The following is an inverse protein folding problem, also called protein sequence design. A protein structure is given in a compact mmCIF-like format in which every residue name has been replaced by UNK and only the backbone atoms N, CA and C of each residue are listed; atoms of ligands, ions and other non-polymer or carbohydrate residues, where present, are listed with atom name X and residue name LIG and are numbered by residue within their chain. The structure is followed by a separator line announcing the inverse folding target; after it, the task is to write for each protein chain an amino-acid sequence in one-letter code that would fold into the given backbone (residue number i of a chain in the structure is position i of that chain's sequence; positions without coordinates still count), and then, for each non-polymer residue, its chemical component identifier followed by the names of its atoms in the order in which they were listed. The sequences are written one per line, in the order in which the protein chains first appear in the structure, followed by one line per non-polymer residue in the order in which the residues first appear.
data_IF_743127001946
#
_entry.id   IF_743127001946
#
_cell.length_a   1.000
_cell.length_b   1.000
_cell.length_c   1.000
_cell.angle_alpha   90.00
_cell.angle_beta   90.00
_cell.angle_gamma   90.00
#
_symmetry.space_group_name_H-M   'P 1'
#
loop_
_entity.id
_entity.type
_entity.pdbx_description
1 polymer ?
#
# COMPACT_ATOMS: atom_id res chain seq x y z
N UNK A 1 46.45 39.74 14.21
CA UNK A 1 46.10 40.07 15.03
C UNK A 1 45.14 39.26 15.79
N UNK A 2 46.36 38.74 17.38
CA UNK A 2 46.28 39.01 18.56
C UNK A 2 45.17 39.56 19.13
N UNK A 3 44.44 38.85 20.21
CA UNK A 3 44.76 39.22 21.77
C UNK A 3 43.74 37.88 22.25
N UNK A 4 45.14 37.27 23.38
CA UNK A 4 45.27 36.87 24.39
C UNK A 4 44.38 37.77 25.50
N UNK A 5 43.28 37.26 26.35
CA UNK A 5 43.19 37.35 27.58
C UNK A 5 43.09 36.62 29.16
N UNK A 6 44.12 36.34 30.12
CA UNK A 6 44.29 35.35 30.95
C UNK A 6 43.73 36.76 32.08
N UNK A 7 42.99 35.91 33.24
CA UNK A 7 43.42 36.51 34.50
C UNK A 7 42.87 35.43 35.29
N UNK A 8 43.65 34.85 36.21
CA UNK A 8 44.38 35.03 37.81
C UNK A 8 43.66 35.01 39.03
N UNK A 9 43.63 33.73 40.10
CA UNK A 9 43.16 33.48 41.16
C UNK A 9 43.60 34.60 42.00
N UNK A 10 43.15 34.91 43.23
CA UNK A 10 43.16 34.41 44.49
C UNK A 10 43.49 33.85 45.70
N UNK A 11 44.38 33.26 45.96
CA UNK A 11 44.46 32.83 47.60
C UNK A 11 43.73 33.31 48.76
N UNK A 12 43.47 32.02 49.80
CA UNK A 12 44.21 32.55 51.17
C UNK A 12 42.83 32.14 52.14
N UNK A 13 43.12 31.31 53.11
CA UNK A 13 43.23 31.51 54.41
C UNK A 13 43.35 30.17 55.19
N UNK A 14 44.21 29.84 55.72
CA UNK A 14 43.95 28.72 57.14
C UNK A 14 42.77 28.69 57.90
N UNK A 15 42.69 27.89 58.75
CA UNK A 15 42.55 27.30 60.37
C UNK A 15 42.35 25.91 60.77
N UNK A 16 43.12 25.29 61.23
CA UNK A 16 43.28 24.42 61.92
C UNK A 16 42.30 24.38 63.07
N UNK A 17 41.79 22.93 63.52
CA UNK A 17 41.33 22.49 64.63
C UNK A 17 41.47 21.16 64.30
N UNK A 18 42.25 19.95 65.63
CA UNK A 18 42.22 18.45 65.58
C UNK A 18 40.65 17.82 66.02
N UNK A 19 40.68 17.23 65.78
CA UNK A 19 40.43 16.10 66.85
C UNK A 19 39.07 15.10 66.69
N UNK A 20 38.72 13.84 66.52
CA UNK A 20 38.40 12.90 66.82
C UNK A 20 38.57 11.51 66.03
N UNK A 21 39.05 10.73 66.39
CA UNK A 21 39.24 9.19 65.99
C UNK A 21 37.82 8.69 66.30
N UNK A 22 36.68 8.43 65.20
CA UNK A 22 35.89 7.33 65.52
C UNK A 22 36.02 5.92 64.18
N UNK A 23 36.92 5.22 64.82
CA UNK A 23 36.63 3.61 63.63
C UNK A 23 35.17 3.59 63.43
N UNK A 24 34.37 3.41 62.56
CA UNK A 24 33.15 2.94 61.90
C UNK A 24 34.42 1.87 61.10
N UNK A 25 34.30 0.92 61.41
CA UNK A 25 34.30 -0.66 59.69
C UNK A 25 33.44 -0.30 59.47
N UNK A 26 33.50 -0.03 57.94
CA UNK A 26 32.40 -0.14 56.94
C UNK A 26 32.31 -1.33 56.01
N UNK A 27 32.03 -2.20 56.40
CA UNK A 27 31.75 -3.54 55.78
C UNK A 27 31.78 -3.16 54.09
N UNK A 28 32.50 -2.94 53.19
CA UNK A 28 32.17 -3.16 51.64
C UNK A 28 31.58 -4.39 51.44
N UNK A 29 30.16 -4.81 51.29
CA UNK A 29 29.44 -5.76 50.45
C UNK A 29 29.93 -5.23 49.30
N UNK A 30 31.16 -5.87 48.60
CA UNK A 30 30.84 -6.67 47.19
C UNK A 30 29.95 -7.40 47.07
N UNK A 31 28.63 -6.96 46.66
CA UNK A 31 27.54 -7.46 45.45
C UNK A 31 28.62 -8.16 44.30
N UNK A 32 29.24 -8.95 44.43
CA UNK A 32 29.66 -10.08 43.61
C UNK A 32 28.27 -10.39 42.71
N UNK A 33 28.17 -9.42 41.80
CA UNK A 33 26.94 -9.83 40.53
C UNK A 33 27.73 -10.89 39.79
N UNK A 34 27.50 -12.02 40.12
CA UNK A 34 27.62 -13.01 39.25
C UNK A 34 27.05 -13.03 38.51
N UNK A 35 27.02 -12.83 37.23
CA UNK A 35 25.37 -13.06 36.21
C UNK A 35 25.62 -14.64 35.93
N UNK A 36 25.09 -15.08 36.67
CA UNK A 36 24.80 -16.66 36.35
C UNK A 36 24.47 -16.35 34.69
N UNK A 37 25.46 -16.87 34.16
CA UNK A 37 25.26 -17.38 32.38
C UNK A 37 24.26 -18.79 32.63
N UNK A 38 23.32 -18.13 31.76
CA UNK A 38 22.56 -19.25 31.73
C UNK A 38 22.98 -20.63 30.66
N UNK A 39 22.36 -21.48 31.26
CA UNK A 39 22.82 -23.15 31.06
C UNK A 39 23.03 -22.78 29.34
N UNK A 40 24.24 -23.56 28.69
CA UNK A 40 23.94 -23.64 27.17
C UNK A 40 22.71 -23.94 26.67
N UNK A 41 22.20 -23.69 25.95
CA UNK A 41 20.79 -23.96 25.48
C UNK A 41 21.07 -24.71 24.78
N UNK A 42 20.63 -25.82 24.22
CA UNK A 42 20.86 -27.10 23.07
C UNK A 42 20.62 -26.18 21.71
N UNK A 43 21.63 -26.60 20.91
CA UNK A 43 21.64 -26.15 19.81
C UNK A 43 19.80 -26.32 19.08
N UNK A 44 18.83 -27.62 18.98
CA UNK A 44 18.29 -28.10 18.79
C UNK A 44 17.16 -27.20 19.03
N UNK A 45 16.99 -26.59 20.22
CA UNK A 45 15.53 -26.00 20.48
C UNK A 45 15.78 -24.55 19.99
N UNK A 46 17.17 -23.56 19.42
CA UNK A 46 17.26 -22.65 18.86
C UNK A 46 17.21 -22.68 17.25
N UNK A 47 18.00 -23.87 17.05
CA UNK A 47 17.98 -23.90 15.57
C UNK A 47 16.57 -23.85 14.22
N UNK A 48 16.89 -22.90 13.61
CA UNK A 48 15.09 -22.59 13.11
C UNK A 48 14.75 -24.44 12.19
N UNK A 49 13.26 -24.37 11.85
CA UNK A 49 12.78 -25.42 11.34
C UNK A 49 13.08 -24.83 9.58
N UNK A 50 13.40 -25.97 8.80
CA UNK A 50 13.12 -25.42 7.45
C UNK A 50 12.41 -24.70 7.21
N UNK A 51 12.79 -23.85 5.99
CA UNK A 51 11.95 -22.68 5.41
C UNK A 51 10.81 -23.44 4.33
N UNK A 52 9.24 -22.73 4.83
CA UNK A 52 8.57 -23.43 4.24
C UNK A 52 7.99 -22.97 2.90
N UNK A 53 7.04 -22.87 2.56
CA UNK A 53 6.19 -22.08 1.09
C UNK A 53 6.99 -21.37 0.63
N UNK A 54 8.12 -22.14 0.16
CA UNK A 54 9.22 -21.67 -0.81
C UNK A 54 8.23 -21.96 -2.22
N UNK A 55 8.35 -21.07 -3.21
CA UNK A 55 8.16 -21.18 -4.80
C UNK A 55 8.82 -20.46 -5.32
N UNK A 56 8.97 -20.47 -6.64
CA UNK A 56 9.84 -20.18 -7.67
C UNK A 56 9.03 -19.82 -8.89
N UNK A 57 9.21 -18.68 -9.28
CA UNK A 57 8.25 -18.60 -10.85
C UNK A 57 9.05 -17.49 -11.56
N UNK A 58 9.13 -17.91 -12.83
CA UNK A 58 10.07 -17.66 -14.19
C UNK A 58 9.20 -15.87 -14.35
N UNK A 59 9.77 -15.21 -14.71
CA UNK A 59 9.67 -14.14 -15.64
C UNK A 59 10.83 -13.51 -16.45
N UNK A 60 10.75 -13.49 -17.69
CA UNK A 60 11.76 -13.18 -18.17
C UNK A 60 12.93 -14.14 -18.15
N UNK A 61 14.19 -13.79 -18.16
CA UNK A 61 15.40 -14.44 -17.93
C UNK A 61 16.10 -14.59 -16.27
N UNK A 62 14.68 -14.57 -15.37
CA UNK A 62 15.08 -14.62 -13.89
C UNK A 62 14.42 -15.47 -13.73
N UNK A 63 14.51 -15.75 -12.15
CA UNK A 63 13.88 -16.82 -11.38
C UNK A 63 13.73 -15.62 -10.40
N UNK A 64 12.16 -15.48 -9.64
CA UNK A 64 11.28 -14.75 -8.54
C UNK A 64 11.33 -15.97 -7.63
N UNK A 65 11.77 -15.74 -6.34
CA UNK A 65 11.53 -16.72 -4.70
C UNK A 65 10.89 -16.15 -4.29
N UNK A 66 9.55 -16.86 -3.72
CA UNK A 66 8.88 -16.25 -2.58
C UNK A 66 8.77 -17.19 -1.17
N UNK A 67 8.92 -16.67 0.01
CA UNK A 67 9.12 -17.59 0.67
C UNK A 67 8.52 -16.93 1.89
N UNK A 68 8.26 -18.16 3.32
CA UNK A 68 7.71 -17.86 4.73
C UNK A 68 8.78 -17.39 5.98
N UNK A 69 8.85 -16.46 6.68
CA UNK A 69 9.74 -16.74 7.85
C UNK A 69 9.44 -17.74 8.69
N UNK A 70 10.46 -18.80 9.26
CA UNK A 70 10.00 -19.94 9.96
C UNK A 70 9.87 -19.34 11.62
N UNK A 71 8.47 -19.94 11.65
CA UNK A 71 7.92 -19.52 12.83
C UNK A 71 8.66 -20.19 14.28
N UNK A 72 8.49 -21.16 13.70
CA UNK A 72 9.43 -22.67 15.23
C UNK A 72 10.72 -22.46 14.97
N UNK A 73 11.32 -23.18 16.00
CA UNK A 73 12.56 -23.98 15.85
C UNK A 73 12.70 -25.43 15.87
N UNK A 74 13.51 -26.63 15.54
CA UNK A 74 13.22 -28.07 15.17
C UNK A 74 12.34 -28.98 16.42
N UNK A 75 12.10 -28.19 17.36
CA UNK A 75 11.65 -28.65 18.56
C UNK A 75 10.42 -27.98 18.72
N UNK A 76 9.99 -27.13 17.98
CA UNK A 76 8.51 -26.68 17.41
C UNK A 76 8.05 -25.22 18.74
N UNK A 77 9.58 -24.98 19.36
CA UNK A 77 9.23 -23.58 20.25
C UNK A 77 9.45 -22.65 19.03
N UNK A 78 8.96 -21.50 19.91
CA UNK A 78 9.26 -19.96 18.55
C UNK A 78 10.43 -19.92 18.59
N UNK A 79 10.68 -19.84 16.63
CA UNK A 79 12.38 -19.56 16.23
C UNK A 79 12.89 -17.56 16.99
N UNK A 80 13.68 -17.73 17.15
CA UNK A 80 14.49 -17.00 18.03
C UNK A 80 15.16 -16.43 16.72
N UNK A 81 15.50 -15.27 16.51
CA UNK A 81 16.40 -14.22 16.00
C UNK A 81 16.58 -15.27 14.81
N UNK A 82 16.25 -15.44 13.65
CA UNK A 82 16.85 -15.73 12.07
C UNK A 82 17.43 -14.15 11.65
N UNK A 83 19.02 -14.31 11.53
CA UNK A 83 20.02 -13.24 10.80
C UNK A 83 19.83 -13.33 9.26
N UNK A 84 19.72 -14.72 8.76
CA UNK A 84 19.63 -14.73 7.66
C UNK A 84 19.33 -15.59 6.75
N UNK A 85 18.65 -15.86 5.31
CA UNK A 85 18.23 -17.27 4.39
C UNK A 85 19.50 -16.97 3.75
N UNK A 86 19.79 -18.54 3.50
CA UNK A 86 20.97 -18.45 2.43
C UNK A 86 20.16 -19.42 1.30
N UNK A 87 20.29 -18.92 0.11
CA UNK A 87 19.44 -19.04 -1.05
C UNK A 87 20.78 -19.82 -1.92
N UNK A 88 20.53 -21.41 -2.16
CA UNK A 88 20.73 -22.14 -2.78
C UNK A 88 20.74 -22.82 -4.66
N UNK A 89 21.44 -22.78 -5.22
CA UNK A 89 20.76 -23.16 -7.25
C UNK A 89 21.72 -23.91 -7.55
N UNK A 90 21.16 -24.80 -8.08
CA UNK A 90 21.45 -26.05 -9.08
C UNK A 90 21.27 -25.86 -10.36
N UNK A 91 21.54 -26.57 -11.54
CA UNK A 91 20.70 -26.68 -12.84
C UNK A 91 20.59 -28.06 -12.88
N UNK A 92 19.35 -28.42 -13.36
CA UNK A 92 18.75 -29.86 -13.88
C UNK A 92 19.18 -30.21 -14.76
N UNK A 93 20.10 -30.82 -15.10
CA UNK A 93 20.37 -31.82 -16.15
C UNK A 93 19.27 -32.82 -16.67
N UNK A 94 18.85 -32.90 -17.66
CA UNK A 94 17.61 -34.05 -18.22
C UNK A 94 18.09 -35.37 -18.04
N UNK A 95 19.62 -35.57 -18.09
CA UNK A 95 20.32 -36.89 -17.92
C UNK A 95 21.64 -36.43 -17.16
N UNK A 96 22.08 -37.32 -16.04
CA UNK A 96 23.49 -37.42 -15.51
C UNK A 96 22.72 -37.58 -13.68
N UNK A 97 23.91 -37.15 -13.42
CA UNK A 97 24.11 -37.21 -11.65
C UNK A 97 23.70 -35.91 -11.25
N UNK A 98 23.14 -35.72 -10.60
CA UNK A 98 22.50 -34.45 -9.86
C UNK A 98 23.95 -33.32 -9.35
N UNK A 99 24.20 -32.43 -10.42
CA UNK A 99 24.94 -31.30 -10.21
C UNK A 99 24.89 -30.54 -8.11
N UNK A 100 25.91 -30.64 -7.60
CA UNK A 100 25.63 -29.98 -6.47
C UNK A 100 25.38 -28.48 -6.88
N UNK A 101 24.42 -28.34 -5.43
CA UNK A 101 23.75 -26.76 -5.29
C UNK A 101 24.76 -25.89 -5.02
N UNK A 102 24.85 -24.65 -5.69
CA UNK A 102 25.80 -23.53 -4.99
C UNK A 102 25.31 -22.25 -4.42
N UNK A 103 25.97 -21.82 -3.28
CA UNK A 103 25.42 -20.87 -2.62
C UNK A 103 25.48 -19.76 -3.61
N UNK A 104 24.17 -18.82 -3.92
CA UNK A 104 24.04 -17.52 -4.78
C UNK A 104 23.75 -16.30 -3.89
N UNK A 105 23.20 -16.46 -2.95
CA UNK A 105 22.47 -15.38 -2.19
C UNK A 105 22.71 -15.23 -0.64
N UNK A 106 22.74 -14.43 -0.34
CA UNK A 106 22.50 -14.16 1.35
C UNK A 106 21.44 -13.15 1.68
N UNK A 107 20.29 -13.56 2.44
CA UNK A 107 19.37 -12.34 2.51
C UNK A 107 19.60 -12.32 3.88
N UNK A 108 19.46 -10.96 4.28
CA UNK A 108 19.61 -10.76 6.10
C UNK A 108 17.72 -10.70 6.13
N UNK A 109 17.52 -11.02 7.22
CA UNK A 109 16.22 -11.39 7.75
C UNK A 109 15.02 -10.06 8.40
N UNK A 110 16.05 -8.96 8.77
CA UNK A 110 15.88 -7.91 8.98
C UNK A 110 15.77 -6.71 8.51
N UNK A 111 16.54 -6.72 7.90
CA UNK A 111 16.75 -5.26 7.34
C UNK A 111 17.31 -5.92 5.46
N UNK A 112 16.77 -6.40 4.83
CA UNK A 112 17.33 -7.50 3.17
C UNK A 112 17.81 -6.32 2.43
N UNK A 113 19.39 -6.19 1.99
CA UNK A 113 19.47 -4.94 0.74
C UNK A 113 19.26 -5.81 -0.48
N UNK A 114 19.27 -6.88 -0.90
CA UNK A 114 18.72 -7.61 -1.75
C UNK A 114 17.37 -8.23 -2.11
N UNK A 115 16.54 -8.23 -1.31
CA UNK A 115 15.13 -8.66 -1.30
C UNK A 115 13.77 -7.92 -0.76
N UNK A 116 12.86 -8.71 -1.96
CA UNK A 116 11.77 -7.01 -0.96
C UNK A 116 11.18 -8.26 0.24
N UNK A 117 10.51 -7.56 1.42
CA UNK A 117 9.90 -7.67 2.17
C UNK A 117 8.19 -6.98 2.19
N UNK A 118 7.68 -8.26 3.13
CA UNK A 118 5.69 -7.95 3.23
C UNK A 118 5.32 -8.63 4.30
N UNK A 119 5.53 -8.11 5.62
CA UNK A 119 5.58 -8.76 6.33
C UNK A 119 6.41 -9.60 6.96
N UNK A 120 5.93 -11.36 7.41
CA UNK A 120 6.94 -12.33 7.24
C UNK A 120 7.23 -13.05 5.58
N UNK A 121 7.06 -12.49 4.80
CA UNK A 121 7.35 -13.08 3.51
C UNK A 121 7.92 -12.31 2.72
N UNK A 122 9.17 -12.92 2.23
CA UNK A 122 10.42 -12.57 1.37
C UNK A 122 10.03 -12.94 0.13
N UNK A 123 10.72 -12.03 -0.92
CA UNK A 123 10.87 -12.27 -2.34
C UNK A 123 12.33 -11.57 -3.14
N UNK A 124 13.23 -12.47 -3.36
CA UNK A 124 14.48 -12.65 -3.74
C UNK A 124 14.16 -13.47 -5.17
N UNK A 125 15.45 -12.03 -6.19
CA UNK A 125 15.29 -12.08 -7.67
C UNK A 125 16.84 -12.64 -7.87
N UNK A 126 17.02 -14.02 -8.61
CA UNK A 126 17.98 -14.64 -9.17
C UNK A 126 18.01 -14.17 -10.60
N UNK A 127 18.94 -13.00 -10.91
CA UNK A 127 19.18 -12.59 -12.03
C UNK A 127 20.10 -12.91 -12.99
N UNK A 128 20.66 -14.07 -12.58
CA UNK A 128 22.76 -14.71 -12.69
C UNK A 128 23.59 -13.86 -12.78
N UNK A 129 23.76 -13.16 -11.71
CA UNK A 129 24.27 -11.87 -11.44
C UNK A 129 24.69 -10.75 -12.17
N UNK A 130 23.09 -10.20 -12.39
CA UNK A 130 23.00 -9.47 -13.70
C UNK A 130 23.50 -9.97 -15.08
N UNK A 131 23.39 -10.98 -15.05
CA UNK A 131 23.41 -11.83 -16.96
C UNK A 131 22.50 -12.26 -17.32
N UNK A 132 21.12 -12.42 -16.41
CA UNK A 132 20.38 -13.22 -17.02
C UNK A 132 20.54 -14.65 -16.62
N UNK A 133 19.83 -15.64 -16.27
CA UNK A 133 20.00 -17.13 -16.38
C UNK A 133 19.23 -17.59 -17.77
N UNK A 134 19.95 -18.84 -17.90
CA UNK A 134 19.79 -19.09 -19.75
C UNK A 134 18.29 -19.92 -19.68
N UNK A 135 17.65 -19.13 -21.03
CA UNK A 135 16.68 -19.72 -21.64
C UNK A 135 16.91 -21.48 -21.24
N UNK A 136 15.61 -21.81 -21.63
CA UNK A 136 15.48 -23.74 -21.54
C UNK A 136 16.07 -24.55 -20.89
N UNK A 137 16.61 -23.72 -19.79
CA UNK A 137 17.54 -24.11 -18.90
C UNK A 137 16.41 -24.80 -17.21
N UNK A 138 16.21 -25.27 -17.00
CA UNK A 138 15.72 -25.80 -15.61
C UNK A 138 16.62 -25.66 -14.07
N UNK A 139 15.76 -25.01 -13.31
CA UNK A 139 16.75 -24.79 -11.95
C UNK A 139 16.26 -25.05 -11.09
N UNK A 140 17.05 -25.41 -10.34
CA UNK A 140 16.30 -26.18 -8.82
C UNK A 140 17.51 -25.31 -7.53
N UNK A 141 15.98 -24.85 -6.50
CA UNK A 141 16.51 -24.02 -4.96
C UNK A 141 16.02 -24.64 -4.12
N UNK A 142 17.27 -24.28 -2.85
CA UNK A 142 16.41 -24.89 -1.84
C UNK A 142 17.14 -23.72 -0.75
N UNK A 143 16.47 -23.22 0.34
CA UNK A 143 16.80 -22.25 1.61
C UNK A 143 16.95 -23.06 2.80
N UNK A 144 18.06 -22.19 3.18
CA UNK A 144 18.63 -22.51 4.81
C UNK A 144 18.22 -21.17 5.71
N UNK A 145 17.60 -21.42 6.79
CA UNK A 145 17.51 -20.29 7.76
C UNK A 145 19.08 -20.41 8.79
N UNK A 146 19.08 -18.97 8.97
CA UNK A 146 20.41 -19.53 9.89
C UNK A 146 20.01 -18.12 11.08
N UNK A 147 20.38 -18.85 12.34
CA UNK A 147 20.44 -17.73 13.40
C UNK A 147 21.44 -17.72 13.77
N UNK A 148 21.78 -16.24 15.02
CA UNK A 148 23.19 -15.91 15.87
C UNK A 148 23.37 -17.23 16.14
N UNK A 149 24.37 -17.50 15.85
CA UNK A 149 25.42 -18.38 16.52
C UNK A 149 25.41 -19.99 16.68
N UNK A 150 24.13 -20.47 15.89
CA UNK A 150 23.68 -22.29 16.08
C UNK A 150 24.01 -22.70 14.41
N UNK A 151 24.94 -21.93 13.71
CA UNK A 151 24.78 -22.85 12.39
C UNK A 151 23.24 -22.78 11.55
N UNK A 152 23.03 -23.49 10.25
CA UNK A 152 22.04 -23.36 9.22
C UNK A 152 21.11 -24.25 9.87
N UNK A 153 19.82 -24.46 9.67
CA UNK A 153 18.82 -24.87 9.71
C UNK A 153 19.19 -25.79 8.51
N UNK A 154 17.76 -26.91 8.72
CA UNK A 154 17.87 -27.74 7.97
C UNK A 154 17.46 -27.13 6.31
N UNK A 155 17.67 -27.65 5.07
CA UNK A 155 16.98 -27.31 3.76
C UNK A 155 15.64 -27.38 3.40
N UNK A 156 15.26 -26.36 2.56
CA UNK A 156 13.84 -26.07 2.66
C UNK A 156 13.51 -27.56 1.54
N UNK A 157 12.33 -28.07 1.21
CA UNK A 157 12.14 -28.81 0.16
C UNK A 157 12.72 -28.12 -1.04
N UNK A 158 13.08 -28.68 -2.25
CA UNK A 158 13.17 -28.25 -3.55
C UNK A 158 12.80 -27.36 -4.41
N UNK A 159 12.62 -26.69 -4.90
CA UNK A 159 11.72 -26.12 -5.62
C UNK A 159 12.21 -25.81 -7.37
N UNK A 160 11.60 -26.06 -8.20
CA UNK A 160 11.71 -26.32 -9.47
C UNK A 160 11.35 -25.18 -10.54
N UNK A 161 12.12 -24.59 -10.81
CA UNK A 161 11.72 -23.44 -12.19
C UNK A 161 12.59 -23.45 -13.67
N UNK A 162 11.84 -23.99 -14.45
CA UNK A 162 12.13 -23.60 -15.62
C UNK A 162 12.12 -21.90 -16.38
N UNK A 163 13.42 -21.41 -17.28
CA UNK A 163 13.65 -20.52 -17.72
C UNK A 163 13.18 -20.59 -18.92
N UNK A 164 11.93 -19.91 -19.00
CA UNK A 164 11.38 -20.43 -20.71
C UNK A 164 11.39 -18.43 -21.18
N UNK A 165 11.85 -18.34 -22.34
CA UNK A 165 11.21 -16.80 -22.89
C UNK A 165 9.87 -16.43 -23.05
N UNK A 166 9.48 -15.59 -21.90
CA UNK A 166 7.73 -15.00 -21.95
C UNK A 166 7.24 -14.18 -22.62
N UNK A 167 6.19 -13.32 -22.87
CA UNK A 167 6.31 -12.34 -23.85
C UNK A 167 6.37 -11.19 -23.11
N UNK A 168 7.21 -10.02 -24.27
CA UNK A 168 7.49 -8.58 -23.48
C UNK A 168 6.23 -8.05 -22.87
N UNK A 169 6.66 -7.22 -21.67
CA UNK A 169 6.03 -6.52 -20.65
C UNK A 169 5.02 -6.06 -21.80
N UNK A 170 3.77 -5.46 -21.39
CA UNK A 170 2.70 -4.48 -21.80
C UNK A 170 3.28 -3.27 -22.29
N UNK A 171 3.14 -2.31 -22.97
CA UNK A 171 3.17 -0.80 -22.93
C UNK A 171 1.93 0.38 -22.95
N UNK A 172 2.08 1.69 -22.59
CA UNK A 172 1.25 2.34 -22.55
C UNK A 172 0.12 1.76 -21.93
N UNK A 173 0.54 1.57 -20.25
CA UNK A 173 -1.11 1.48 -19.66
C UNK A 173 -0.81 2.73 -19.21
N UNK A 174 -2.52 2.91 -19.15
CA UNK A 174 -3.15 4.37 -18.75
C UNK A 174 -3.88 4.07 -17.79
N UNK A 175 -4.46 4.93 -16.49
CA UNK A 175 -5.33 4.78 -15.69
C UNK A 175 -5.81 6.21 -15.69
N UNK A 176 -7.44 6.12 -15.29
CA UNK A 176 -8.02 7.26 -15.62
C UNK A 176 -9.26 6.35 -14.47
N UNK A 177 -9.24 8.09 -13.54
CA UNK A 177 -9.79 7.98 -12.26
C UNK A 177 -11.40 7.94 -12.45
N UNK A 178 -12.61 7.12 -11.97
CA UNK A 178 -13.74 7.86 -12.13
C UNK A 178 -14.35 8.11 -10.59
N UNK A 179 -15.89 7.92 -10.02
CA UNK A 179 -15.96 7.51 -8.82
C UNK A 179 -16.26 6.23 -8.19
N UNK A 180 -15.07 6.12 -7.25
CA UNK A 180 -14.83 4.29 -6.45
C UNK A 180 -14.31 4.05 -7.30
N UNK A 181 -13.53 3.88 -8.51
CA UNK A 181 -13.16 3.16 -9.80
C UNK A 181 -11.90 3.49 -10.43
N UNK A 182 -11.14 3.14 -10.95
CA UNK A 182 -10.55 3.46 -11.89
C UNK A 182 -10.72 2.60 -13.60
N UNK A 183 -10.55 3.43 -14.82
CA UNK A 183 -10.20 2.73 -15.65
C UNK A 183 -9.03 2.83 -16.45
N UNK A 184 -8.54 1.26 -17.03
CA UNK A 184 -7.24 1.05 -16.85
C UNK A 184 -7.35 0.23 -18.52
N UNK A 185 -5.68 0.84 -19.33
CA UNK A 185 -6.45 0.03 -20.82
C UNK A 185 -4.30 0.28 -20.66
N UNK A 186 -4.34 -0.93 -21.75
CA UNK A 186 -3.00 -1.06 -21.94
C UNK A 186 -2.82 -1.26 -23.97
N UNK A 187 -1.24 -1.47 -24.00
CA UNK A 187 -1.09 -1.86 -25.48
C UNK A 187 -0.61 -3.83 -25.12
N UNK A 188 -0.87 -4.65 -26.14
CA UNK A 188 -0.68 -5.75 -25.68
C UNK A 188 1.34 -6.10 -26.64
N UNK A 189 1.53 -6.91 -26.12
CA UNK A 189 2.71 -7.20 -26.87
C UNK A 189 2.65 -8.29 -28.21
N UNK A 190 3.53 -7.85 -28.98
CA UNK A 190 3.71 -8.57 -30.55
C UNK A 190 4.81 -10.32 -30.20
N UNK A 191 5.57 -9.79 -29.51
CA UNK A 191 7.08 -10.95 -29.11
C UNK A 191 7.06 -10.89 -27.90
N UNK A 192 7.68 -12.37 -27.88
CA UNK A 192 8.17 -12.77 -26.87
C UNK A 192 9.98 -12.23 -26.58
N UNK A 193 10.32 -12.30 -25.32
CA UNK A 193 12.28 -11.93 -24.90
C UNK A 193 13.00 -12.25 -25.50
N UNK A 194 12.81 -13.59 -26.45
CA UNK A 194 13.62 -13.79 -27.51
C UNK A 194 13.48 -13.54 -28.91
N UNK A 195 12.78 -12.66 -29.28
CA UNK A 195 12.31 -12.36 -30.49
C UNK A 195 11.13 -12.89 -31.26
N UNK A 196 10.87 -14.17 -30.82
CA UNK A 196 9.81 -14.53 -31.66
C UNK A 196 8.24 -14.08 -31.18
N UNK A 197 7.33 -14.10 -32.17
CA UNK A 197 6.17 -13.56 -32.14
C UNK A 197 5.35 -14.58 -31.59
N UNK A 198 4.50 -14.00 -30.74
CA UNK A 198 3.58 -14.40 -30.24
C UNK A 198 2.28 -15.11 -31.17
N UNK A 199 1.76 -16.49 -30.93
CA UNK A 199 1.33 -17.64 -31.36
C UNK A 199 -0.27 -17.52 -30.97
N UNK A 200 -0.46 -16.80 -29.88
CA UNK A 200 -1.83 -16.61 -29.06
C UNK A 200 -1.98 -15.36 -28.39
N UNK A 201 -3.05 -14.64 -28.42
CA UNK A 201 -3.26 -13.47 -27.92
C UNK A 201 -2.74 -13.41 -26.46
N UNK A 202 -2.09 -13.17 -25.93
CA UNK A 202 -2.02 -12.84 -24.42
C UNK A 202 -2.51 -12.32 -23.00
N UNK A 203 -2.75 -13.11 -22.22
CA UNK A 203 -3.67 -12.72 -21.09
C UNK A 203 -2.86 -11.66 -20.00
N UNK A 204 -3.74 -11.33 -19.16
CA UNK A 204 -2.78 -10.35 -18.59
C UNK A 204 -3.41 -10.57 -17.03
N UNK A 205 -2.67 -10.15 -16.25
CA UNK A 205 -2.40 -9.87 -14.62
C UNK A 205 -2.14 -8.66 -14.61
N UNK A 206 -3.49 -7.86 -13.62
CA UNK A 206 -3.38 -6.61 -13.32
C UNK A 206 -2.45 -6.60 -11.14
N UNK A 207 -1.91 -5.40 -11.22
CA UNK A 207 -1.29 -5.33 -10.09
C UNK A 207 -1.40 -3.79 -9.48
N UNK A 208 -2.06 -3.84 -8.37
CA UNK A 208 -2.08 -2.08 -7.79
C UNK A 208 -1.28 -2.27 -6.18
N UNK A 209 -1.10 -1.00 -6.11
CA UNK A 209 -0.48 -0.81 -5.07
C UNK A 209 -1.26 0.96 -4.54
N UNK A 210 -0.33 1.02 -3.08
CA UNK A 210 -0.54 2.54 -2.41
C UNK A 210 0.58 3.64 -2.39
N UNK A 211 1.59 2.73 -3.06
CA UNK A 211 2.60 3.93 -2.88
C UNK A 211 3.65 3.39 -4.57
N UNK A 212 4.54 4.13 -5.31
CA UNK A 212 5.13 4.20 -6.15
C UNK A 212 5.46 3.23 -6.61
N UNK A 213 5.50 2.07 -7.13
CA UNK A 213 6.98 0.88 -6.93
C UNK A 213 6.41 -0.44 -6.25
N UNK A 214 5.46 -0.13 -5.67
CA UNK A 214 4.87 -1.14 -4.53
C UNK A 214 3.98 -1.53 -4.90
N UNK A 215 3.66 -3.36 -5.43
CA UNK A 215 2.21 -3.94 -5.47
C UNK A 215 2.13 -4.72 -4.59
N UNK A 216 0.88 -4.90 -4.81
CA UNK A 216 0.47 -6.56 -3.78
C UNK A 216 1.24 -7.31 -4.70
N UNK A 217 1.33 -8.32 -3.68
CA UNK A 217 1.61 -9.78 -4.56
C UNK A 217 0.80 -10.73 -4.95
N UNK A 218 -0.39 -10.31 -5.68
CA UNK A 218 -1.11 -11.27 -6.21
C UNK A 218 -1.84 -10.21 -6.86
N UNK A 219 -2.92 -10.42 -8.17
CA UNK A 219 -2.84 -9.53 -8.96
C UNK A 219 -4.52 -9.28 -8.52
N UNK A 220 -4.96 -8.19 -8.55
CA UNK A 220 -7.02 -7.57 -8.07
C UNK A 220 -7.75 -8.65 -9.29
N UNK A 221 -6.76 -9.49 -10.30
CA UNK A 221 -8.25 -9.96 -11.14
C UNK A 221 -8.34 -11.33 -10.68
N UNK A 222 -9.15 -12.04 -10.51
CA UNK A 222 -9.55 -13.12 -10.18
C UNK A 222 -9.20 -14.45 -11.08
N UNK A 223 -8.97 -13.79 -12.51
CA UNK A 223 -9.10 -14.80 -13.58
C UNK A 223 -7.93 -13.80 -14.33
N UNK A 224 -7.19 -14.34 -15.55
CA UNK A 224 -6.40 -13.95 -16.37
C UNK A 224 -7.39 -13.18 -17.17
N UNK A 225 -6.74 -11.60 -17.36
CA UNK A 225 -8.29 -11.03 -17.95
C UNK A 225 -7.69 -10.95 -19.79
N UNK A 226 -8.80 -11.63 -20.90
CA UNK A 226 -9.09 -11.37 -22.18
C UNK A 226 -9.04 -9.76 -22.41
N UNK A 227 -8.51 -9.69 -23.38
CA UNK A 227 -8.73 -7.98 -23.94
C UNK A 227 -7.61 -6.89 -23.03
N UNK A 228 -7.45 -5.89 -23.20
CA UNK A 228 -6.30 -4.82 -22.82
C UNK A 228 -7.50 -3.42 -22.00
N UNK A 229 -8.24 -3.86 -21.56
CA UNK A 229 -8.71 -3.13 -20.21
C UNK A 229 -9.31 -3.94 -19.64
N UNK A 230 -9.37 -3.17 -18.36
CA UNK A 230 -9.75 -3.50 -16.73
C UNK A 230 -10.68 -2.44 -16.25
N UNK A 231 -11.73 -2.43 -15.78
CA UNK A 231 -12.43 -1.46 -14.32
C UNK A 231 -12.11 -1.77 -12.73
N UNK A 232 -11.01 -1.47 -12.34
CA UNK A 232 -11.28 -1.39 -11.09
C UNK A 232 -11.96 -0.88 -10.24
N UNK A 233 -12.75 -1.51 -9.35
CA UNK A 233 -14.13 -1.09 -8.86
C UNK A 233 -13.76 -1.24 -7.32
N UNK A 234 -14.48 -0.33 -6.39
CA UNK A 234 -14.72 -0.41 -5.03
C UNK A 234 -13.44 -0.09 -3.88
N UNK A 235 -13.00 1.46 -4.37
CA UNK A 235 -11.72 2.28 -4.66
C UNK A 235 -12.54 3.55 -3.83
N UNK A 236 -11.57 3.65 -2.28
CA UNK A 236 -11.81 4.86 -1.89
C UNK A 236 -11.60 6.44 -3.00
N UNK A 237 -12.32 7.29 -2.81
CA UNK A 237 -11.91 8.37 -3.84
C UNK A 237 -10.87 8.95 -2.87
N UNK A 238 -10.20 10.00 -3.31
CA UNK A 238 -8.79 10.76 -2.76
C UNK A 238 -7.74 9.92 -2.57
N UNK A 239 -7.94 8.81 -2.65
CA UNK A 239 -6.48 8.16 -2.27
C UNK A 239 -5.80 7.49 -3.84
N UNK A 240 -4.13 7.60 -4.03
CA UNK A 240 -3.88 7.68 -5.51
C UNK A 240 -3.43 5.92 -5.38
N UNK A 241 -3.60 5.61 -6.47
CA UNK A 241 -3.62 3.97 -6.66
C UNK A 241 -2.59 3.77 -7.70
N UNK A 242 -1.72 2.92 -7.69
CA UNK A 242 -0.35 2.46 -9.09
C UNK A 242 -0.45 1.30 -9.11
N UNK A 243 -0.94 1.23 -10.34
CA UNK A 243 -1.03 0.33 -11.59
C UNK A 243 0.22 -0.44 -12.12
N UNK A 244 0.36 -1.65 -12.29
CA UNK A 244 1.56 -2.13 -13.14
C UNK A 244 0.37 -3.26 -13.86
N UNK A 245 0.94 -3.78 -15.57
CA UNK A 245 -0.10 -4.96 -15.55
C UNK A 245 1.57 -5.74 -16.14
N UNK A 246 1.07 -7.62 -16.44
CA UNK A 246 1.90 -8.46 -16.43
C UNK A 246 1.18 -9.24 -17.82
N UNK A 247 1.93 -9.28 -19.06
CA UNK A 247 1.67 -10.17 -19.97
C UNK A 247 1.63 -11.85 -19.65
N UNK A 248 0.85 -12.83 -19.75
CA UNK A 248 0.66 -14.57 -19.78
C UNK A 248 0.25 -14.94 -21.39
N UNK A 249 1.56 -15.48 -21.74
CA UNK A 249 1.29 -16.53 -22.70
C UNK A 249 0.91 -17.45 -22.33
N UNK A 250 -0.17 -18.23 -22.72
CA UNK A 250 -0.93 -19.10 -22.91
C UNK A 250 -0.60 -20.26 -23.27
N UNK A 251 0.41 -20.43 -23.78
CA UNK A 251 0.97 -21.49 -24.39
C UNK A 251 1.79 -21.94 -23.28
N UNK A 252 2.57 -21.06 -22.50
CA UNK A 252 3.58 -21.35 -21.49
C UNK A 252 2.94 -21.94 -20.05
N UNK A 253 4.04 -22.90 -19.57
CA UNK A 253 3.54 -23.15 -18.21
C UNK A 253 2.81 -22.36 -16.80
N UNK A 254 1.55 -22.28 -16.48
CA UNK A 254 1.21 -21.12 -15.77
C UNK A 254 2.36 -20.90 -14.36
N UNK A 255 1.98 -19.53 -14.64
CA UNK A 255 2.92 -18.60 -13.93
C UNK A 255 4.22 -17.85 -14.30
N UNK A 256 4.10 -18.13 -15.87
CA UNK A 256 5.00 -17.42 -16.41
C UNK A 256 4.51 -16.06 -17.33
N UNK A 257 4.75 -14.74 -16.36
CA UNK A 257 4.67 -14.06 -16.44
C UNK A 257 5.14 -12.87 -17.05
N UNK A 258 5.19 -11.62 -17.93
CA UNK A 258 6.38 -11.12 -18.19
C UNK A 258 6.97 -10.34 -17.32
N UNK A 259 7.83 -9.15 -17.32
CA UNK A 259 8.16 -8.31 -16.31
C UNK A 259 6.83 -7.34 -16.20
N UNK A 260 7.28 -5.99 -15.40
CA UNK A 260 5.64 -5.17 -15.54
C UNK A 260 6.24 -4.11 -16.76
N UNK A 261 4.76 -3.66 -16.89
CA UNK A 261 4.27 -2.96 -17.71
C UNK A 261 5.24 -1.13 -17.18
N UNK A 262 4.71 -0.02 -17.89
CA UNK A 262 4.98 1.01 -17.50
C UNK A 262 4.12 1.33 -15.96
N UNK A 263 4.39 1.85 -15.40
CA UNK A 263 3.53 2.07 -13.73
C UNK A 263 2.33 3.25 -14.35
N UNK A 264 1.26 3.11 -13.85
CA UNK A 264 -0.08 4.29 -13.97
C UNK A 264 -0.26 4.44 -12.61
N UNK A 265 -0.49 5.88 -12.49
CA UNK A 265 -1.17 6.59 -11.23
C UNK A 265 -2.69 7.53 -11.49
N UNK A 266 -3.82 6.52 -10.76
CA UNK A 266 -5.01 7.49 -10.66
C UNK A 266 -5.46 7.32 -9.23
N UNK A 267 -6.22 8.77 -9.25
CA UNK A 267 -6.98 9.21 -8.03
C UNK A 267 -8.75 9.11 -8.47
N UNK A 268 -9.33 8.31 -7.74
CA UNK A 268 -10.55 8.39 -7.82
C UNK A 268 -10.89 9.20 -7.25
N UNK A 269 -11.90 9.89 -7.99
CA UNK A 269 -12.62 11.41 -7.31
C UNK A 269 -14.07 11.40 -7.08
N UNK A 270 -14.78 11.74 -6.50
CA UNK A 270 -16.40 11.71 -6.18
C UNK A 270 -16.67 12.93 -7.22
N UNK A 271 -17.66 11.98 -8.13
CA UNK A 271 -18.34 13.07 -9.33
C UNK A 271 -20.11 12.49 -9.02
N UNK A 272 -20.46 12.57 -8.02
CA UNK A 272 -21.95 11.69 -8.12
C UNK A 272 -22.68 12.77 -6.63
N UNK A 273 -23.26 13.73 -7.38
CA UNK A 273 -24.17 14.63 -6.98
C UNK A 273 -25.11 13.92 -5.46
N UNK A 274 -25.41 15.35 -4.59
CA UNK A 274 -26.31 14.29 -3.80
C UNK A 274 -27.74 13.86 -4.34
N UNK A 275 -28.78 13.38 -3.83
CA UNK A 275 -30.16 13.47 -4.69
C UNK A 275 -30.66 15.11 -4.30
N UNK A 276 -31.78 15.46 -5.49
CA UNK A 276 -32.44 16.62 -5.71
C UNK A 276 -33.23 16.53 -3.94
N UNK A 277 -33.60 17.55 -3.12
CA UNK A 277 -34.11 17.61 -2.15
C UNK A 277 -36.20 17.41 -2.30
N UNK A 278 -36.26 16.56 -1.23
CA UNK A 278 -37.73 16.66 -1.57
C UNK A 278 -38.50 17.21 -0.85
N UNK A 279 -40.08 17.24 -0.69
CA UNK A 279 -41.18 18.06 -0.04
C UNK A 279 -40.58 19.27 0.32
N UNK A 280 -40.26 20.27 -0.58
CA UNK A 280 -39.98 21.31 -0.42
C UNK A 280 -41.24 22.03 -0.11
N UNK A 281 -41.22 22.64 1.07
CA UNK A 281 -42.62 24.00 1.92
C UNK A 281 -42.38 25.13 2.00
N UNK A 282 -42.99 26.03 1.61
CA UNK A 282 -42.94 27.25 2.35
C UNK A 282 -43.79 28.11 2.90
N UNK A 283 -44.01 28.63 3.46
CA UNK A 283 -44.92 29.75 4.40
C UNK A 283 -44.73 31.13 4.66
N UNK A 284 -45.71 32.19 4.55
CA UNK A 284 -45.35 33.51 4.51
C UNK A 284 -45.38 33.45 5.93
N UNK A 285 -44.96 34.14 6.74
CA UNK A 285 -44.79 34.27 8.21
C UNK A 285 -44.26 36.05 8.23
N UNK A 286 -45.45 36.68 8.37
CA UNK A 286 -45.48 38.26 8.54
C UNK A 286 -44.89 39.19 7.09
N UNK A 287 -43.64 39.33 7.38
CA UNK A 287 -42.39 39.92 6.21
C UNK A 287 -41.64 38.88 5.79
N UNK A 288 -41.28 37.68 6.30
CA UNK A 288 -40.51 36.96 5.96
C UNK A 288 -41.33 35.50 5.41
N UNK A 289 -40.63 34.97 4.35
CA UNK A 289 -40.60 33.06 3.78
C UNK A 289 -39.78 32.05 4.74
N UNK A 290 -40.54 31.22 5.40
CA UNK A 290 -40.19 30.48 6.22
C UNK A 290 -40.16 28.94 5.07
N UNK A 291 -39.11 28.63 4.75
CA UNK A 291 -39.33 27.11 3.93
C UNK A 291 -38.50 25.93 4.65
N UNK A 292 -39.21 24.90 4.22
CA UNK A 292 -38.60 23.24 5.07
C UNK A 292 -39.06 22.35 4.22
N UNK A 293 -37.60 21.63 3.90
CA UNK A 293 -37.83 20.25 3.07
C UNK A 293 -37.32 19.06 3.90
N UNK A 294 -37.37 17.91 3.29
CA UNK A 294 -36.95 16.80 4.21
C UNK A 294 -35.21 16.52 4.02
N UNK A 295 -35.16 16.62 4.95
CA UNK A 295 -33.22 15.52 4.79
C UNK A 295 -32.84 14.85 3.54
N UNK A 296 -31.97 15.10 3.37
CA UNK A 296 -31.14 13.86 2.44
C UNK A 296 -30.36 12.88 2.94
N UNK A 297 -30.54 11.67 2.79
CA UNK A 297 -29.96 10.42 3.26
C UNK A 297 -28.30 10.06 3.14
N UNK A 298 -27.64 11.14 2.22
CA UNK A 298 -26.44 10.91 1.41
C UNK A 298 -25.36 11.19 2.78
N UNK A 299 -24.18 10.39 3.30
CA UNK A 299 -23.51 10.18 4.43
C UNK A 299 -22.35 11.62 4.45
N UNK A 300 -22.49 12.21 2.40
CA UNK A 300 -20.98 13.31 2.64
C UNK A 300 -21.92 14.43 2.20
N UNK A 301 -23.31 14.45 2.76
CA UNK A 301 -23.93 15.86 2.33
C UNK A 301 -23.59 16.72 3.52
N UNK A 302 -23.15 18.29 2.40
CA UNK A 302 -22.28 19.62 3.11
C UNK A 302 -23.49 20.47 3.50
N UNK A 303 -24.32 19.96 2.86
CA UNK A 303 -25.79 21.10 3.45
C UNK A 303 -26.26 21.86 1.99
N UNK A 304 -27.07 22.62 2.06
CA UNK A 304 -28.06 23.27 0.91
C UNK A 304 -28.24 24.13 0.83
N UNK A 305 -28.40 24.47 -0.77
CA UNK A 305 -28.08 26.08 -1.47
C UNK A 305 -29.61 26.34 -1.69
N UNK A 306 -30.30 27.40 -1.16
CA UNK A 306 -31.68 27.97 -1.37
C UNK A 306 -31.72 28.97 -2.39
N UNK A 307 -32.22 29.04 -3.03
CA UNK A 307 -32.95 29.56 -4.45
C UNK A 307 -34.08 30.41 -4.60
N UNK A 308 -34.58 31.25 -5.14
CA UNK A 308 -35.72 32.18 -5.17
C UNK A 308 -35.73 32.53 -6.39
N UNK A 309 -36.93 32.48 -7.16
CA UNK A 309 -37.44 33.34 -8.41
C UNK A 309 -38.28 34.36 -8.56
N UNK A 310 -38.53 34.97 -9.59
CA UNK A 310 -39.28 36.00 -9.83
C UNK A 310 -40.35 35.14 -10.46
N UNK A 311 -39.57 34.14 -11.58
CA UNK A 311 -40.34 33.53 -12.73
C UNK A 311 -40.73 32.06 -12.31
N UNK A 312 -41.33 31.23 -12.53
CA UNK A 312 -41.55 29.68 -12.66
C UNK A 312 -40.57 28.67 -13.46
N UNK A 313 -39.90 28.30 -13.11
CA UNK A 313 -38.61 27.28 -13.81
C UNK A 313 -37.42 28.13 -14.02
N UNK A 314 -37.17 29.65 -14.19
CA UNK A 314 -36.07 29.81 -14.42
C UNK A 314 -35.24 30.85 -13.56
N UNK A 315 -34.46 31.78 -13.79
CA UNK A 315 -33.71 33.09 -13.22
C UNK A 315 -33.77 32.92 -11.58
N UNK A 316 -33.46 31.47 -11.15
CA UNK A 316 -33.24 31.35 -9.87
C UNK A 316 -31.92 32.29 -9.21
N UNK A 317 -32.04 32.68 -8.44
CA UNK A 317 -31.06 33.58 -7.48
C UNK A 317 -30.55 32.57 -5.96
N UNK A 318 -29.10 32.32 -5.70
CA UNK A 318 -29.17 31.67 -4.47
C UNK A 318 -29.04 33.08 -3.40
N UNK A 319 -29.44 32.36 -2.56
CA UNK A 319 -29.78 33.20 -1.48
C UNK A 319 -28.94 32.81 -0.26
N UNK A 320 -28.18 32.35 -0.30
CA UNK A 320 -26.80 31.53 0.90
C UNK A 320 -25.59 31.21 0.23
N UNK A 321 -24.69 32.02 0.98
CA UNK A 321 -23.03 31.95 0.04
C UNK A 321 -22.79 30.91 0.71
N UNK A 322 -23.17 30.14 2.13
CA UNK A 322 -22.26 28.76 2.52
C UNK A 322 -23.52 27.96 2.97
N UNK A 323 -23.41 26.40 2.55
CA UNK A 323 -24.28 25.50 2.58
C UNK A 323 -24.80 25.51 3.99
N UNK A 324 -26.41 25.50 4.06
CA UNK A 324 -26.81 25.21 5.29
C UNK A 324 -27.30 23.80 5.83
N UNK A 325 -26.78 23.30 6.64
CA UNK A 325 -27.04 22.12 7.22
C UNK A 325 -28.27 21.61 8.25
N UNK A 326 -28.98 23.21 7.97
CA UNK A 326 -30.41 22.40 8.26
C UNK A 326 -31.63 22.42 7.28
N UNK A 327 -32.94 21.87 7.74
CA UNK A 327 -33.39 21.37 6.92
C UNK A 327 -34.77 22.54 6.48
N UNK A 328 -34.05 23.82 7.05
CA UNK A 328 -35.39 24.67 7.28
C UNK A 328 -34.61 26.34 6.88
N UNK A 329 -35.17 27.52 6.18
CA UNK A 329 -34.20 28.69 5.79
C UNK A 329 -35.49 29.76 5.72
N UNK A 330 -35.08 30.57 6.45
CA UNK A 330 -36.02 31.68 6.38
C UNK A 330 -35.30 33.00 5.14
N UNK A 331 -36.37 33.69 4.18
CA UNK A 331 -35.82 34.60 3.64
C UNK A 331 -36.50 35.93 4.09
N UNK A 332 -35.86 36.91 4.49
CA UNK A 332 -36.19 38.03 5.48
C UNK A 332 -36.11 39.11 4.37
N UNK A 333 -35.66 39.46 3.13
CA UNK A 333 -35.46 40.16 1.86
C UNK A 333 -36.40 39.73 1.01
N UNK A 334 -37.91 39.80 1.08
CA UNK A 334 -39.10 39.57 0.25
C UNK A 334 -39.27 40.65 -0.39
N UNK A 335 -39.44 40.72 -1.90
CA UNK A 335 -39.71 41.97 -2.41
C UNK A 335 -41.66 42.46 -2.54
N UNK A 336 -41.88 43.47 -2.03
CA UNK A 336 -43.81 43.40 -1.70
C UNK A 336 -44.86 43.34 -2.91
N UNK A 337 -45.83 42.77 -2.81
CA UNK A 337 -46.62 42.22 -4.34
C UNK A 337 -46.36 41.64 -4.97
N UNK A 338 -45.43 40.58 -4.54
CA UNK A 338 -45.31 39.76 -5.66
C UNK A 338 -45.48 38.24 -5.62
N UNK A 339 -45.01 37.16 -6.75
CA UNK A 339 -45.04 36.08 -6.86
C UNK A 339 -43.53 35.78 -6.88
N UNK A 340 -43.56 34.42 -5.46
CA UNK A 340 -42.11 34.21 -5.50
C UNK A 340 -42.02 32.75 -5.39
N UNK A 341 -40.93 32.06 -6.24
CA UNK A 341 -40.62 30.67 -6.37
C UNK A 341 -39.28 30.32 -5.91
N UNK A 342 -39.37 29.92 -5.07
CA UNK A 342 -38.43 28.73 -3.88
C UNK A 342 -37.75 27.38 -4.54
N UNK A 343 -36.71 27.24 -4.34
CA UNK A 343 -36.06 25.94 -4.53
C UNK A 343 -34.72 25.43 -3.89
N UNK A 344 -34.24 24.59 -3.36
CA UNK A 344 -33.39 24.04 -2.95
C UNK A 344 -32.40 22.97 -3.66
N UNK A 345 -30.87 23.12 -3.51
CA UNK A 345 -30.21 21.82 -4.12
C UNK A 345 -29.77 21.50 -2.98
N UNK A 346 -29.09 20.27 -2.99
CA UNK A 346 -28.20 19.51 -1.69
C UNK A 346 -26.30 19.78 -2.47
N UNK A 347 -25.49 19.80 -1.72
CA UNK A 347 -24.53 19.75 -2.11
C UNK A 347 -23.43 18.74 -1.01
N UNK A 348 -22.80 18.03 -1.55
CA UNK A 348 -21.85 17.38 -0.99
C UNK A 348 -20.65 17.59 -0.46
N UNK A 349 -19.86 17.03 0.46
CA UNK A 349 -18.33 17.52 1.14
C UNK A 349 -17.41 17.03 0.31
N UNK A 350 -17.33 16.60 -1.02
CA UNK A 350 -16.31 16.46 -1.53
C UNK A 350 -15.10 17.74 -2.18
N UNK A 351 -14.63 17.37 -2.47
CA UNK A 351 -13.57 18.55 -3.15
C UNK A 351 -14.27 18.94 -4.47
N UNK A 352 -14.76 18.09 -5.38
CA UNK A 352 -15.73 19.07 -5.77
C UNK A 352 -16.99 19.76 -6.30
N UNK A 353 -17.30 19.80 -5.01
CA UNK A 353 -18.53 20.00 -4.28
C UNK A 353 -19.51 20.07 -5.44
N UNK A 354 -20.25 18.28 -5.49
CA UNK A 354 -21.11 18.62 -6.66
C UNK A 354 -22.49 18.88 -5.78
N UNK A 355 -23.00 19.71 -6.53
CA UNK A 355 -24.95 20.06 -6.06
C UNK A 355 -25.69 19.49 -7.29
N UNK A 356 -26.76 18.96 -6.57
CA UNK A 356 -27.72 18.15 -7.22
C UNK A 356 -28.71 19.25 -7.69
N UNK A 357 -29.44 18.58 -8.45
CA UNK A 357 -30.42 19.49 -9.31
C UNK A 357 -31.39 19.93 -8.55
N UNK A 358 -31.93 21.11 -8.82
CA UNK A 358 -33.05 22.04 -7.86
C UNK A 358 -34.21 20.74 -7.56
N UNK A 359 -34.73 21.05 -5.98
CA UNK A 359 -35.79 20.37 -5.75
C UNK A 359 -36.94 20.96 -6.98
N UNK A 360 -38.75 20.49 -6.16
CA UNK A 360 -39.74 20.48 -7.03
C UNK A 360 -39.79 21.85 -6.61
N UNK A 361 -40.59 22.78 -7.30
CA UNK A 361 -40.54 24.40 -6.74
C UNK A 361 -41.77 24.78 -5.72
N UNK A 362 -41.69 25.90 -5.42
CA UNK A 362 -42.83 25.80 -3.96
C UNK A 362 -42.99 27.57 -4.90
N UNK A 363 -44.50 28.09 -5.05
CA UNK A 363 -45.11 29.33 -4.89
C UNK A 363 -45.57 29.75 -3.77
N UNK A 364 -45.18 31.15 -3.81
CA UNK A 364 -45.42 31.97 -2.39
C UNK A 364 -45.68 33.03 -2.97
N UNK A 365 -46.94 33.95 -2.78
CA UNK A 365 -47.96 35.20 -2.87
C UNK A 365 -47.87 36.10 -1.44
N UNK A 366 -46.97 37.00 -2.25
CA UNK A 366 -46.46 37.98 -1.35
C UNK A 366 -47.71 39.10 -1.11
N UNK A 367 -48.26 39.20 -0.39
CA UNK A 367 -49.41 40.73 -0.33
C UNK A 367 -49.36 41.95 -0.91
#
# INVERSE_FOLDING_TARGET
MTSSFSFQSPRGNRYFILGLNLLLLGATLFVSSCGRKAPPVVPELTTPSAVSQVTAVSRDNRAYLSWSRPAKSLKGKPAREIMEFEIYRREVKQEGAALPATLIAKVKANLPENAKVSGDSYEFVDDGQGRGLSYDQQYAYHLRAINFGQGPGPPSKEVMVRIDPGPNPPSFLKAIGGDKTVFLSWEAPRFRTDGKELTSPPLYNLYRGKAPQSYDSRPINTQPIEGRSFIDTGLANEVSYYYTVRAIDPELPSGHESLESNEAVAIPSDTTPPSRPRNLSAALAGKEVRLAWDANPEADLAGYFVYRSLYPGVGHIRLNLVPTTKVTFVDKNIPPATILYYAVSAVDSSPQRNESGLSEEVKVEIP
#
